data_IF_745453040183
#
_entry.id   IF_745453040183
#
_cell.length_a   1.000
_cell.length_b   1.000
_cell.length_c   1.000
_cell.angle_alpha   90.00
_cell.angle_beta   90.00
_cell.angle_gamma   90.00
#
_symmetry.space_group_name_H-M   'P 1'
#
loop_
_entity.id
_entity.type
_entity.pdbx_description
1 polymer ?
#
# COMPACT_ATOMS: atom_id res chain seq x y z
N UNK A 1 4.95 -3.99 24.30
CA UNK A 1 5.05 -4.08 22.84
C UNK A 1 5.83 -5.53 22.53
N UNK A 2 5.73 -6.43 22.67
CA UNK A 2 5.94 -7.80 22.74
C UNK A 2 6.79 -7.66 21.11
N UNK A 3 7.98 -8.10 21.08
CA UNK A 3 8.88 -8.09 19.71
C UNK A 3 7.73 -8.97 18.95
N UNK A 4 7.18 -8.03 17.79
CA UNK A 4 6.51 -8.94 16.61
C UNK A 4 7.82 -10.06 16.05
N UNK A 5 7.31 -11.21 15.81
CA UNK A 5 8.54 -12.06 15.45
C UNK A 5 8.02 -12.46 13.79
N UNK A 6 9.22 -12.33 13.17
CA UNK A 6 8.36 -12.22 11.98
C UNK A 6 7.92 -14.21 11.55
N UNK A 7 8.04 -14.94 12.39
CA UNK A 7 7.24 -16.16 12.51
C UNK A 7 5.77 -16.11 12.29
N UNK A 8 5.38 -14.68 12.83
CA UNK A 8 3.82 -14.16 12.52
C UNK A 8 3.03 -13.93 11.23
N UNK A 9 4.56 -13.84 10.04
CA UNK A 9 4.15 -13.50 8.83
C UNK A 9 4.26 -14.75 8.10
N UNK A 10 3.18 -14.84 6.97
CA UNK A 10 2.89 -16.02 5.84
C UNK A 10 3.98 -15.25 4.76
N UNK A 11 4.81 -16.01 4.77
CA UNK A 11 6.09 -15.70 3.50
C UNK A 11 5.50 -15.82 2.09
N UNK A 12 4.72 -16.97 2.06
CA UNK A 12 4.12 -17.09 0.43
C UNK A 12 3.31 -15.45 0.14
N UNK A 13 2.54 -14.71 0.51
CA UNK A 13 2.11 -13.78 0.39
C UNK A 13 2.41 -12.28 1.06
N UNK A 14 2.99 -12.57 1.91
CA UNK A 14 3.39 -11.26 3.40
C UNK A 14 2.90 -10.67 3.70
N UNK A 15 1.35 -11.73 4.12
CA UNK A 15 0.21 -11.00 5.10
C UNK A 15 0.53 -12.01 6.53
N UNK A 16 0.18 -10.60 7.60
CA UNK A 16 -0.18 -11.19 8.90
C UNK A 16 -0.84 -12.92 9.04
N UNK A 17 -0.57 -13.27 9.38
CA UNK A 17 -1.12 -15.39 9.80
C UNK A 17 -2.58 -15.06 10.39
N UNK A 18 -2.27 -14.38 11.35
CA UNK A 18 -3.88 -14.47 12.19
C UNK A 18 -4.68 -13.56 11.39
N UNK A 19 -4.65 -12.69 10.46
CA UNK A 19 -6.10 -12.29 9.36
C UNK A 19 -6.79 -13.32 8.85
N UNK A 20 -6.33 -14.19 8.51
CA UNK A 20 -7.18 -15.56 8.36
C UNK A 20 -8.27 -15.82 9.35
N UNK A 21 -7.18 -16.73 10.06
CA UNK A 21 -7.84 -16.92 11.93
C UNK A 21 -8.80 -16.38 12.00
N UNK A 22 -8.79 -14.62 12.36
CA UNK A 22 -9.57 -13.82 12.81
C UNK A 22 -11.11 -13.31 12.10
N UNK A 23 -11.08 -13.42 10.89
CA UNK A 23 -12.27 -13.55 9.85
C UNK A 23 -12.84 -14.98 9.53
N UNK A 24 -12.25 -16.19 10.23
CA UNK A 24 -12.91 -17.28 10.18
C UNK A 24 -13.46 -17.87 11.42
N UNK A 25 -12.93 -17.41 12.45
CA UNK A 25 -13.43 -17.44 13.61
C UNK A 25 -14.80 -16.26 13.57
N UNK A 26 -14.82 -15.30 13.11
CA UNK A 26 -15.98 -14.00 13.01
C UNK A 26 -16.60 -15.13 12.12
N UNK A 27 -16.59 -15.21 11.36
CA UNK A 27 -17.64 -16.08 10.50
C UNK A 27 -18.05 -17.51 11.03
N UNK A 28 -17.42 -18.46 12.06
CA UNK A 28 -17.76 -19.48 12.70
C UNK A 28 -18.95 -18.94 13.55
N UNK A 29 -18.80 -17.88 14.60
CA UNK A 29 -19.35 -17.00 15.53
C UNK A 29 -21.09 -16.58 14.66
N UNK A 30 -20.87 -16.06 13.79
CA UNK A 30 -21.62 -15.41 13.14
C UNK A 30 -22.99 -16.38 12.70
N UNK A 31 -22.04 -17.44 11.94
CA UNK A 31 -23.40 -18.44 11.47
C UNK A 31 -24.02 -19.10 12.52
N UNK A 32 -23.55 -19.42 13.39
CA UNK A 32 -23.90 -20.02 14.62
C UNK A 32 -24.74 -19.40 15.75
N UNK A 33 -24.82 -17.72 15.34
CA UNK A 33 -25.99 -16.86 16.01
C UNK A 33 -27.07 -16.97 14.52
N UNK A 34 -26.73 -16.85 13.37
CA UNK A 34 -27.64 -17.04 12.53
C UNK A 34 -29.10 -18.38 12.73
N UNK A 35 -27.99 -18.94 12.91
CA UNK A 35 -29.00 -20.51 13.66
C UNK A 35 -29.54 -20.34 15.22
N UNK A 36 -29.89 -19.23 15.52
CA UNK A 36 -30.60 -19.30 16.75
C UNK A 36 -31.69 -19.07 16.16
N UNK A 37 -32.75 -18.36 15.30
CA UNK A 37 -33.83 -18.30 14.95
C UNK A 37 -34.01 -16.37 15.57
N UNK A 38 -33.54 -15.68 16.40
CA UNK A 38 -33.87 -14.60 17.25
C UNK A 38 -33.64 -13.76 16.61
N UNK A 39 -34.14 -12.68 15.65
CA UNK A 39 -33.63 -11.49 14.83
C UNK A 39 -32.47 -10.85 15.68
N UNK A 40 -33.40 -10.08 16.99
CA UNK A 40 -32.86 -9.25 17.93
C UNK A 40 -31.76 -9.79 18.64
N UNK A 41 -30.88 -11.41 18.65
CA UNK A 41 -29.88 -11.41 19.21
C UNK A 41 -29.44 -11.50 18.06
N UNK A 42 -29.26 -12.01 17.02
CA UNK A 42 -28.62 -12.07 15.90
C UNK A 42 -28.18 -10.46 15.39
N UNK A 43 -29.06 -9.61 15.16
CA UNK A 43 -28.46 -8.28 15.06
C UNK A 43 -27.71 -8.01 16.00
N UNK A 44 -27.98 -7.75 17.46
CA UNK A 44 -26.77 -7.63 18.71
C UNK A 44 -25.24 -8.24 18.37
N UNK A 45 -25.23 -9.17 17.86
CA UNK A 45 -24.40 -9.96 17.63
C UNK A 45 -23.33 -9.86 16.85
N UNK A 46 -24.03 -9.54 15.54
CA UNK A 46 -23.50 -9.12 14.27
C UNK A 46 -23.26 -7.30 14.73
N UNK A 47 -24.12 -6.70 15.64
CA UNK A 47 -23.49 -5.22 16.32
C UNK A 47 -22.16 -5.24 16.91
N UNK A 48 -22.42 -6.32 17.73
CA UNK A 48 -21.22 -6.65 18.93
C UNK A 48 -19.77 -7.21 18.26
N UNK A 49 -19.76 -8.01 16.50
CA UNK A 49 -18.75 -8.10 16.32
C UNK A 49 -18.11 -6.69 15.30
N UNK A 50 -18.46 -5.88 15.14
CA UNK A 50 -18.09 -5.04 14.58
C UNK A 50 -16.48 -3.99 15.28
N UNK A 51 -17.27 -3.36 16.18
CA UNK A 51 -16.56 -2.98 17.28
C UNK A 51 -15.24 -4.14 17.97
N UNK A 52 -14.97 -4.94 18.05
CA UNK A 52 -14.31 -6.19 18.18
C UNK A 52 -12.92 -6.23 17.48
N UNK A 53 -13.38 -5.92 16.12
CA UNK A 53 -12.80 -6.37 14.69
C UNK A 53 -11.85 -5.18 14.52
N UNK A 54 -12.96 -3.87 14.86
CA UNK A 54 -12.49 -2.72 14.41
C UNK A 54 -11.13 -2.25 15.41
N UNK A 55 -11.75 -1.77 17.27
CA UNK A 55 -10.78 -2.34 17.82
C UNK A 55 -9.46 -3.02 18.06
N UNK A 56 -9.38 -4.01 18.23
CA UNK A 56 -8.12 -4.95 17.91
C UNK A 56 -7.59 -5.27 16.98
N UNK A 57 -8.23 -5.56 15.65
CA UNK A 57 -7.44 -5.70 14.41
C UNK A 57 -6.83 -4.70 13.87
N UNK A 58 -8.44 -3.67 13.97
CA UNK A 58 -7.75 -2.63 12.51
C UNK A 58 -6.99 -1.61 13.33
N UNK A 59 -7.22 -1.18 15.07
CA UNK A 59 -6.78 -0.13 15.77
C UNK A 59 -5.70 -0.77 16.35
N UNK A 60 -5.99 -1.80 17.42
CA UNK A 60 -4.75 -1.58 18.07
C UNK A 60 -4.00 -2.52 17.21
N UNK A 61 -3.84 -3.26 16.25
CA UNK A 61 -2.77 -4.17 15.74
C UNK A 61 -2.51 -3.47 14.27
N UNK A 62 -2.72 -3.23 13.33
CA UNK A 62 -2.72 -2.77 11.82
C UNK A 62 -2.28 -1.49 12.19
N UNK A 63 -3.27 -0.66 12.81
CA UNK A 63 -3.22 0.69 13.60
C UNK A 63 -1.95 1.34 14.16
N UNK A 64 -1.82 0.40 14.66
CA UNK A 64 -0.28 1.01 15.74
C UNK A 64 0.71 0.62 14.69
N UNK A 65 0.91 -0.04 13.75
CA UNK A 65 2.01 -0.37 13.18
C UNK A 65 1.99 1.01 12.17
N UNK A 66 0.86 1.32 11.73
CA UNK A 66 0.69 2.21 10.70
C UNK A 66 0.96 3.67 11.31
N UNK A 67 0.29 3.77 12.29
CA UNK A 67 0.37 5.03 13.14
C UNK A 67 2.02 5.58 13.49
N UNK A 68 2.61 4.54 13.43
CA UNK A 68 4.03 4.26 14.05
C UNK A 68 4.83 5.09 12.65
N UNK A 69 4.40 5.02 11.78
CA UNK A 69 5.32 4.91 10.32
C UNK A 69 6.04 4.32 9.90
N UNK A 70 6.25 4.80 8.49
CA UNK A 70 7.36 3.94 7.55
C UNK A 70 8.94 4.44 8.54
N UNK A 71 9.73 3.53 9.02
CA UNK A 71 10.76 4.36 9.39
C UNK A 71 12.21 5.39 8.61
N UNK A 72 12.15 5.75 8.69
CA UNK A 72 13.25 6.95 7.70
C UNK A 72 14.57 6.22 7.70
N UNK A 73 15.46 6.74 6.47
CA UNK A 73 16.84 6.39 6.41
C UNK A 73 16.77 5.25 5.51
N UNK A 74 15.58 5.00 4.68
CA UNK A 74 15.46 3.78 3.73
C UNK A 74 16.28 3.54 2.70
N UNK A 75 16.25 5.14 1.92
CA UNK A 75 17.32 5.85 0.63
C UNK A 75 18.93 5.02 1.16
N UNK A 76 19.33 5.91 2.52
CA UNK A 76 20.36 5.77 2.77
C UNK A 76 21.15 4.13 3.35
N UNK A 77 19.94 4.06 3.70
CA UNK A 77 20.32 2.09 4.37
C UNK A 77 20.44 2.08 2.34
N UNK A 78 19.37 1.99 1.80
CA UNK A 78 19.81 1.31 0.69
C UNK A 78 21.20 1.32 -0.42
N UNK A 79 21.69 2.47 -0.12
CA UNK A 79 22.52 2.94 -0.96
C UNK A 79 23.89 2.34 -0.40
N UNK A 80 24.02 2.15 0.63
CA UNK A 80 24.89 1.93 1.93
C UNK A 80 24.95 0.30 1.53
N UNK A 81 23.82 -0.62 1.44
CA UNK A 81 23.90 -1.76 1.32
C UNK A 81 24.46 -2.23 -0.55
N UNK A 82 24.17 -1.37 -1.01
CA UNK A 82 24.21 -1.42 -2.74
C UNK A 82 26.34 -1.32 -2.57
N UNK A 83 26.88 -0.35 -1.98
CA UNK A 83 27.77 -0.23 -2.08
C UNK A 83 28.80 -0.95 -1.24
N UNK A 84 28.13 -1.20 0.27
CA UNK A 84 29.11 -2.27 0.68
C UNK A 84 28.48 -4.25 0.66
N UNK A 85 28.01 -4.16 -0.35
CA UNK A 85 27.54 -5.49 -0.92
C UNK A 85 27.81 -5.24 -2.33
N UNK A 86 27.84 -5.95 -3.23
CA UNK A 86 28.18 -6.38 -4.62
C UNK A 86 27.05 -7.05 -4.90
N UNK A 87 25.50 -6.89 -4.28
CA UNK A 87 24.34 -7.36 -4.65
C UNK A 87 23.64 -6.65 -4.58
N UNK A 88 22.48 -6.27 -5.87
CA UNK A 88 21.11 -5.65 -5.89
C UNK A 88 20.57 -5.89 -5.02
N UNK A 89 19.68 -4.80 -4.28
CA UNK A 89 19.07 -4.98 -3.21
C UNK A 89 17.18 -5.42 -3.82
N UNK A 90 17.13 -6.45 -3.20
CA UNK A 90 16.14 -7.70 -3.70
C UNK A 90 15.26 -7.61 -2.78
N UNK A 91 15.40 -7.38 -1.12
CA UNK A 91 14.73 -7.83 -0.27
C UNK A 91 14.79 -6.88 1.05
N UNK A 92 13.46 -6.01 1.70
CA UNK A 92 13.54 -5.70 2.91
C UNK A 92 14.07 -5.92 4.05
N UNK A 93 14.23 -7.18 4.41
CA UNK A 93 14.70 -7.66 5.74
C UNK A 93 16.10 -7.82 5.57
N UNK A 94 16.71 -6.80 5.09
CA UNK A 94 18.48 -7.01 4.96
C UNK A 94 19.16 -5.81 5.16
N UNK A 95 18.29 -4.95 5.47
CA UNK A 95 18.93 -3.20 4.70
C UNK A 95 18.59 -2.31 5.97
N UNK A 96 19.69 -2.26 7.11
CA UNK A 96 19.91 -1.25 7.64
C UNK A 96 19.18 -1.99 9.04
N UNK A 97 19.25 -1.24 10.10
CA UNK A 97 18.68 -1.27 11.23
C UNK A 97 17.35 -1.51 11.54
N UNK A 98 16.38 -0.62 11.22
CA UNK A 98 15.01 -0.60 10.31
C UNK A 98 14.35 -1.85 9.69
N UNK A 99 15.16 -2.82 9.50
CA UNK A 99 14.58 -3.50 8.29
C UNK A 99 13.34 -4.46 8.68
N UNK A 100 13.22 -4.77 9.74
CA UNK A 100 11.88 -5.32 10.06
C UNK A 100 10.78 -4.44 10.05
N UNK A 101 10.86 -3.54 11.18
CA UNK A 101 10.12 -2.24 10.85
C UNK A 101 9.62 -1.83 9.67
N UNK A 102 10.30 -1.72 8.82
CA UNK A 102 10.18 -1.21 7.29
C UNK A 102 9.48 -2.60 6.60
N UNK A 103 9.58 -3.72 6.53
CA UNK A 103 9.12 -5.08 5.94
C UNK A 103 7.42 -5.05 6.82
N UNK A 104 7.49 -4.75 7.97
CA UNK A 104 6.16 -5.32 9.24
C UNK A 104 5.26 -4.10 8.64
N UNK A 105 5.66 -2.77 8.18
CA UNK A 105 5.07 -1.88 7.57
C UNK A 105 4.44 -2.62 6.49
N UNK A 106 4.83 -2.70 5.58
CA UNK A 106 4.82 -3.32 3.98
C UNK A 106 3.55 -4.13 4.00
N UNK A 107 3.84 -5.09 5.31
CA UNK A 107 3.24 -6.58 4.98
C UNK A 107 1.92 -5.93 5.42
N UNK A 108 1.56 -4.75 6.86
CA UNK A 108 0.70 -4.43 7.02
C UNK A 108 -0.07 -3.98 6.01
N UNK A 109 0.49 -3.11 4.76
CA UNK A 109 -0.55 -3.06 3.72
C UNK A 109 -0.95 -4.13 3.24
N UNK A 110 -0.23 -5.26 2.76
CA UNK A 110 -1.32 -6.30 2.48
C UNK A 110 -2.21 -6.95 2.90
N UNK A 111 -2.10 -6.79 4.51
CA UNK A 111 -2.82 -7.67 5.10
C UNK A 111 -4.18 -6.78 5.58
N UNK A 112 -3.89 -5.42 5.34
CA UNK A 112 -5.63 -4.97 5.14
C UNK A 112 -6.22 -4.88 4.09
N UNK A 113 -5.05 -5.25 2.79
CA UNK A 113 -5.99 -5.64 1.69
C UNK A 113 -6.44 -7.17 1.96
N UNK A 114 -5.85 -7.75 2.25
CA UNK A 114 -6.36 -9.15 2.48
C UNK A 114 -7.51 -9.11 3.92
N UNK A 115 -7.75 -8.31 4.42
CA UNK A 115 -8.46 -7.90 5.73
C UNK A 115 -10.07 -7.67 4.85
N UNK A 116 -9.95 -6.69 3.93
CA UNK A 116 -10.77 -5.98 2.80
C UNK A 116 -11.50 -7.41 1.96
N UNK A 117 -10.35 -8.36 1.81
CA UNK A 117 -11.16 -9.57 0.67
C UNK A 117 -11.68 -10.45 1.08
N UNK A 118 -11.17 -10.38 2.77
CA UNK A 118 -11.93 -11.75 3.78
C UNK A 118 -13.30 -11.00 4.15
N UNK A 119 -13.21 -9.59 4.69
CA UNK A 119 -14.52 -9.02 4.90
C UNK A 119 -15.60 -9.08 4.22
N UNK A 120 -15.45 -8.98 2.65
CA UNK A 120 -16.24 -9.35 1.73
C UNK A 120 -16.78 -11.14 1.56
N UNK A 121 -15.76 -11.49 1.42
CA UNK A 121 -16.14 -13.08 1.47
C UNK A 121 -16.96 -13.62 2.66
N UNK A 122 -16.54 -12.77 3.92
CA UNK A 122 -17.53 -13.02 5.24
C UNK A 122 -18.90 -12.22 4.76
N UNK A 123 -18.88 -11.26 4.48
CA UNK A 123 -20.33 -10.96 4.60
C UNK A 123 -21.25 -11.68 3.25
N UNK A 124 -20.67 -11.84 2.14
CA UNK A 124 -21.48 -12.78 0.74
C UNK A 124 -21.54 -14.16 1.60
N UNK A 125 -21.02 -14.65 2.64
CA UNK A 125 -21.12 -15.85 3.25
C UNK A 125 -22.31 -15.90 3.89
N UNK A 126 -22.31 -14.64 5.10
CA UNK A 126 -23.36 -14.40 5.81
C UNK A 126 -24.90 -13.78 5.14
N UNK A 127 -24.71 -13.16 4.51
CA UNK A 127 -26.31 -13.00 3.32
C UNK A 127 -26.34 -13.96 2.48
N UNK A 128 -25.67 -15.15 2.21
CA UNK A 128 -26.04 -16.29 1.65
C UNK A 128 -27.24 -16.93 2.63
N UNK A 129 -26.24 -17.24 3.98
CA UNK A 129 -26.84 -18.33 5.09
C UNK A 129 -27.86 -17.43 5.47
N UNK A 130 -28.31 -16.12 5.31
CA UNK A 130 -29.39 -15.30 6.06
C UNK A 130 -30.38 -15.66 4.81
N UNK A 131 -30.38 -15.59 3.87
CA UNK A 131 -31.45 -16.19 2.40
C UNK A 131 -31.99 -17.02 2.20
N UNK A 132 -30.61 -18.20 2.97
CA UNK A 132 -31.16 -19.77 3.54
C UNK A 132 -32.54 -19.66 4.59
N UNK A 133 -31.95 -19.03 5.40
CA UNK A 133 -32.73 -19.46 6.90
C UNK A 133 -34.16 -18.57 6.78
N UNK A 134 -34.21 -16.87 6.01
CA UNK A 134 -34.99 -16.21 6.30
C UNK A 134 -35.98 -15.94 5.19
N UNK A 135 -35.57 -16.72 4.30
CA UNK A 135 -35.83 -16.81 2.74
C UNK A 135 -37.87 -16.30 2.53
N UNK A 136 -38.32 -16.60 3.80
CA UNK A 136 -40.17 -16.54 3.63
C UNK A 136 -40.30 -14.79 4.98
N UNK A 137 -39.23 -14.58 5.44
CA UNK A 137 -39.46 -13.38 6.59
C UNK A 137 -39.08 -12.09 6.10
N UNK A 138 -39.34 -11.21 5.66
CA UNK A 138 -39.21 -10.11 4.48
C UNK A 138 -38.56 -8.88 5.38
N UNK A 139 -39.10 -8.60 6.72
CA UNK A 139 -38.89 -7.76 7.86
C UNK A 139 -37.60 -8.36 8.38
N UNK A 140 -37.91 -9.52 8.72
CA UNK A 140 -36.35 -9.86 9.80
C UNK A 140 -35.51 -10.26 8.49
N UNK A 141 -34.95 -10.55 7.36
CA UNK A 141 -34.44 -10.30 6.20
C UNK A 141 -33.78 -9.04 5.55
N UNK A 142 -35.05 -8.18 5.76
CA UNK A 142 -33.97 -6.74 5.46
C UNK A 142 -33.70 -6.20 6.86
N UNK A 143 -34.18 -6.46 8.08
CA UNK A 143 -33.62 -5.75 9.23
C UNK A 143 -31.93 -6.74 9.34
N UNK A 144 -31.52 -8.28 9.18
CA UNK A 144 -30.53 -8.65 9.49
C UNK A 144 -29.37 -8.30 8.48
N UNK A 145 -29.82 -8.20 7.18
CA UNK A 145 -29.12 -7.48 6.06
C UNK A 145 -28.77 -6.03 6.33
N UNK A 146 -29.70 -5.32 6.79
CA UNK A 146 -28.82 -3.61 7.41
C UNK A 146 -27.65 -4.06 8.36
N UNK A 147 -27.72 -4.65 8.89
CA UNK A 147 -27.01 -5.18 10.15
C UNK A 147 -25.20 -5.85 9.57
N UNK A 148 -25.65 -6.42 8.37
CA UNK A 148 -24.70 -7.53 7.84
C UNK A 148 -23.98 -6.16 6.79
N UNK A 149 -25.16 -5.66 6.35
CA UNK A 149 -24.44 -4.03 5.58
C UNK A 149 -23.58 -3.07 6.28
N UNK A 150 -23.86 -2.73 7.49
CA UNK A 150 -23.36 -1.63 8.49
C UNK A 150 -22.27 -2.08 8.84
N UNK A 151 -22.06 -3.72 9.61
CA UNK A 151 -20.90 -4.20 9.74
C UNK A 151 -19.83 -4.39 8.32
N UNK A 152 -19.93 -4.20 7.41
CA UNK A 152 -19.39 -4.38 6.19
C UNK A 152 -18.65 -3.02 5.85
N UNK A 153 -19.52 -1.94 6.16
CA UNK A 153 -19.34 -0.73 5.82
C UNK A 153 -18.19 -0.12 6.67
N UNK A 154 -18.38 0.23 8.05
CA UNK A 154 -18.02 0.16 9.26
C UNK A 154 -16.50 -0.15 9.17
N UNK A 155 -16.68 -1.56 9.39
CA UNK A 155 -15.23 -1.97 8.92
C UNK A 155 -14.32 -1.55 7.14
N UNK A 156 -14.76 -1.88 6.42
CA UNK A 156 -14.15 -1.50 5.12
C UNK A 156 -13.48 -0.25 5.13
N UNK A 157 -14.24 1.38 5.88
CA UNK A 157 -14.33 2.47 6.01
C UNK A 157 -12.79 2.67 6.58
N UNK A 158 -12.78 1.83 7.77
CA UNK A 158 -11.49 1.93 8.68
C UNK A 158 -10.61 1.46 7.95
N UNK A 159 -10.55 0.23 7.08
CA UNK A 159 -9.62 -0.52 6.82
C UNK A 159 -9.09 0.27 5.71
N UNK A 160 -10.01 1.24 4.60
CA UNK A 160 -9.72 1.78 3.59
C UNK A 160 -9.34 3.55 4.02
N UNK A 161 -9.43 3.92 5.99
CA UNK A 161 -8.69 4.84 5.83
C UNK A 161 -7.19 4.80 6.77
N UNK A 162 -7.13 3.50 6.51
CA UNK A 162 -5.88 3.05 7.58
C UNK A 162 -4.69 3.15 6.44
N UNK A 163 -5.17 2.06 5.24
CA UNK A 163 -4.57 2.51 4.00
C UNK A 163 -4.18 3.31 3.61
N UNK A 164 -4.97 4.62 2.97
CA UNK A 164 -4.84 5.79 2.63
C UNK A 164 -3.91 6.38 3.45
N UNK A 165 -3.85 6.37 4.94
CA UNK A 165 -2.37 6.92 5.65
C UNK A 165 -1.50 6.15 5.58
N UNK A 166 -1.73 4.81 5.15
CA UNK A 166 0.06 4.19 5.41
C UNK A 166 0.66 4.96 4.15
N UNK A 167 -0.09 5.00 2.86
CA UNK A 167 0.34 5.22 1.20
C UNK A 167 0.95 6.93 1.73
N UNK A 168 -0.39 7.33 2.68
CA UNK A 168 0.21 9.08 2.65
C UNK A 168 1.89 9.36 3.39
N UNK A 169 2.31 8.27 4.61
CA UNK A 169 3.08 7.95 4.78
C UNK A 169 4.31 7.12 4.21
N UNK A 170 4.32 6.44 3.08
CA UNK A 170 5.33 6.32 2.66
C UNK A 170 5.76 7.61 1.48
N UNK A 171 4.62 8.56 0.85
CA UNK A 171 4.50 9.33 -0.12
C UNK A 171 5.49 10.18 0.48
N UNK A 172 5.25 10.97 1.90
CA UNK A 172 6.23 11.64 2.51
C UNK A 172 7.17 11.42 3.19
N UNK A 173 7.60 10.16 3.60
CA UNK A 173 8.89 9.88 4.11
C UNK A 173 9.59 8.71 2.46
N UNK A 174 9.84 8.72 1.82
CA UNK A 174 9.94 7.56 0.93
C UNK A 174 9.90 8.25 -0.50
N UNK A 175 8.58 8.68 -0.90
CA UNK A 175 8.54 9.00 -2.53
C UNK A 175 9.18 10.47 -2.55
N UNK A 176 8.54 11.08 -1.74
CA UNK A 176 9.41 12.75 -2.20
C UNK A 176 10.68 12.81 -2.17
N UNK A 177 11.38 12.29 -1.37
CA UNK A 177 12.57 12.65 -1.08
C UNK A 177 13.27 11.55 -2.15
N UNK A 178 13.08 10.28 -2.29
CA UNK A 178 13.27 9.87 -3.66
C UNK A 178 13.22 10.42 -5.01
N UNK A 179 11.96 11.16 -5.32
CA UNK A 179 11.87 11.84 -6.65
C UNK A 179 12.57 13.24 -6.79
N UNK A 180 13.23 13.73 -5.35
CA UNK A 180 13.83 15.50 -5.46
C UNK A 180 15.52 14.41 -5.58
N UNK A 181 15.72 13.44 -5.15
CA UNK A 181 16.94 12.56 -5.65
C UNK A 181 17.23 12.33 -7.32
N UNK A 182 16.32 11.91 -7.73
CA UNK A 182 15.63 11.14 -8.89
C UNK A 182 16.18 12.89 -10.27
N UNK A 183 15.17 13.51 -9.77
CA UNK A 183 15.17 14.48 -10.93
C UNK A 183 16.06 15.54 -10.17
N UNK A 184 17.14 15.76 -9.29
CA UNK A 184 18.25 16.56 -8.97
C UNK A 184 19.33 16.82 -10.36
N UNK A 185 19.20 16.02 -10.58
CA UNK A 185 20.15 15.58 -12.31
C UNK A 185 19.32 16.34 -13.55
N UNK A 186 17.67 16.39 -13.47
CA UNK A 186 17.36 17.07 -14.72
C UNK A 186 17.52 18.54 -14.23
N UNK A 187 17.72 19.08 -12.88
CA UNK A 187 17.75 20.56 -12.41
C UNK A 187 19.08 20.50 -12.68
N UNK A 188 20.31 20.34 -13.37
CA UNK A 188 21.39 20.68 -13.71
C UNK A 188 21.37 20.72 -15.52
N UNK A 189 20.54 19.89 -15.96
CA UNK A 189 20.49 19.89 -17.79
C UNK A 189 20.25 21.49 -17.95
N UNK A 190 20.64 21.67 -19.08
CA UNK A 190 20.37 22.78 -20.11
C UNK A 190 19.94 22.30 -21.20
N UNK A 191 18.46 23.18 -21.40
CA UNK A 191 18.09 22.66 -22.84
C UNK A 191 17.93 24.20 -23.80
N UNK A 192 19.05 25.32 -23.66
CA UNK A 192 19.55 26.13 -24.34
C UNK A 192 20.36 26.02 -24.87
N UNK A 193 19.93 24.88 -26.16
CA UNK A 193 21.10 24.30 -27.13
C UNK A 193 21.49 25.04 -28.54
N UNK A 194 22.51 24.97 -28.49
CA UNK A 194 22.70 25.89 -29.98
C UNK A 194 22.75 24.22 -31.18
N UNK A 195 21.90 24.58 -32.66
CA UNK A 195 22.16 23.77 -33.21
C UNK A 195 23.23 22.45 -33.72
N UNK A 196 24.35 23.51 -33.14
CA UNK A 196 25.91 22.23 -33.13
C UNK A 196 25.84 21.66 -32.17
N UNK A 197 25.23 22.08 -31.28
CA UNK A 197 25.44 21.03 -30.18
C UNK A 197 24.52 19.54 -29.96
N UNK A 198 23.80 20.15 -30.53
CA UNK A 198 22.40 18.89 -30.91
C UNK A 198 22.96 17.47 -30.76
N UNK A 199 23.71 17.19 -31.74
CA UNK A 199 24.41 15.60 -32.15
C UNK A 199 24.98 14.98 -30.77
N UNK A 200 25.70 16.27 -30.40
CA UNK A 200 26.91 15.75 -29.09
C UNK A 200 25.44 15.66 -27.84
N UNK A 201 24.61 16.48 -27.66
CA UNK A 201 23.71 16.51 -26.53
C UNK A 201 23.08 14.84 -26.82
N UNK A 202 22.28 14.84 -27.60
CA UNK A 202 21.44 13.61 -28.18
C UNK A 202 21.99 12.12 -27.74
N UNK A 203 23.30 12.20 -28.39
CA UNK A 203 24.70 11.03 -28.18
C UNK A 203 24.70 10.98 -26.74
N UNK A 204 24.31 11.94 -25.46
CA UNK A 204 25.03 11.81 -24.53
C UNK A 204 24.14 12.00 -23.02
N UNK A 205 22.64 12.74 -23.78
CA UNK A 205 21.58 13.04 -23.01
C UNK A 205 21.13 11.32 -21.85
N UNK A 206 21.90 10.79 -21.37
CA UNK A 206 21.57 9.53 -21.11
C UNK A 206 20.43 9.80 -19.49
N UNK A 207 19.75 10.73 -19.53
CA UNK A 207 19.10 11.33 -18.06
C UNK A 207 18.36 10.24 -17.92
N UNK A 208 17.25 10.42 -18.74
CA UNK A 208 16.31 9.45 -18.95
C UNK A 208 15.90 7.88 -18.60
N UNK A 209 17.42 7.57 -19.38
CA UNK A 209 17.89 6.23 -19.30
C UNK A 209 18.51 5.91 -17.80
N UNK A 210 18.99 6.77 -17.49
CA UNK A 210 19.53 6.87 -16.06
C UNK A 210 17.98 6.75 -14.82
N UNK A 211 17.23 8.07 -14.86
CA UNK A 211 16.50 7.80 -14.63
C UNK A 211 15.20 6.77 -14.21
N UNK A 212 15.05 5.82 -15.47
CA UNK A 212 14.33 4.85 -15.49
C UNK A 212 15.10 3.58 -14.94
N UNK A 213 15.87 3.51 -14.93
CA UNK A 213 17.12 2.43 -14.43
C UNK A 213 17.25 2.55 -12.72
N UNK A 214 17.43 3.92 -12.12
CA UNK A 214 17.22 4.36 -10.95
C UNK A 214 15.77 4.04 -10.71
N UNK A 215 14.98 4.42 -11.16
CA UNK A 215 13.28 3.92 -10.36
C UNK A 215 13.41 2.44 -10.74
N UNK A 216 13.25 1.76 -11.29
CA UNK A 216 13.05 0.47 -11.27
C UNK A 216 14.38 -0.30 -10.17
N UNK A 217 14.96 0.48 -10.18
CA UNK A 217 16.18 -0.04 -8.48
C UNK A 217 15.60 0.14 -7.50
N UNK A 218 14.75 1.26 -7.16
CA UNK A 218 14.46 2.20 -6.28
C UNK A 218 13.08 1.09 -5.56
N UNK A 219 12.36 0.23 -6.80
CA UNK A 219 10.99 -0.16 -7.12
C UNK A 219 11.05 -1.52 -6.43
N UNK A 220 12.39 -2.40 -6.56
CA UNK A 220 12.18 -3.54 -6.77
C UNK A 220 12.54 -4.36 -5.49
N UNK A 221 12.75 -3.42 -4.26
CA UNK A 221 12.54 -3.95 -2.71
C UNK A 221 11.23 -3.70 -2.23
N UNK A 222 10.44 -3.03 -2.90
CA UNK A 222 9.01 -2.51 -2.48
C UNK A 222 8.22 -4.13 -3.35
N UNK A 223 8.33 -4.17 -4.73
CA UNK A 223 7.67 -5.46 -5.35
C UNK A 223 8.06 -6.68 -4.61
N UNK A 224 9.23 -7.05 -4.02
CA UNK A 224 9.24 -8.50 -3.44
C UNK A 224 8.35 -8.62 -2.24
N UNK A 225 7.59 -7.65 -1.95
CA UNK A 225 6.77 -7.82 -0.47
C UNK A 225 5.23 -7.49 -0.86
N UNK A 226 5.14 -6.47 -1.25
CA UNK A 226 3.83 -5.53 -1.67
C UNK A 226 3.18 -6.41 -2.10
N UNK A 227 1.68 -6.88 -2.76
CA UNK A 227 0.72 -7.23 -3.23
C UNK A 227 1.09 -6.44 -4.82
N UNK A 228 0.23 -7.23 -5.90
CA UNK A 228 0.26 -6.34 -6.94
C UNK A 228 -0.59 -5.35 -7.15
N UNK A 229 -1.73 -5.43 -5.89
CA UNK A 229 -2.47 -4.41 -6.19
C UNK A 229 -1.85 -3.12 -5.14
N UNK A 230 -1.29 -3.65 -4.12
CA UNK A 230 -0.74 -2.44 -3.44
C UNK A 230 0.60 -1.79 -4.53
N UNK A 231 1.54 -2.55 -4.71
CA UNK A 231 2.21 -2.14 -6.01
C UNK A 231 1.90 -1.28 -6.76
N UNK A 232 0.90 -1.60 -7.28
CA UNK A 232 0.25 -0.68 -8.86
C UNK A 232 0.02 0.64 -7.90
N UNK A 233 -0.53 0.68 -6.56
CA UNK A 233 -1.10 1.96 -6.17
C UNK A 233 0.34 2.92 -5.70
N UNK A 234 1.47 2.35 -5.35
CA UNK A 234 2.87 2.46 -4.81
C UNK A 234 3.57 3.69 -6.07
N UNK A 235 3.20 2.47 -7.01
CA UNK A 235 4.10 3.25 -8.39
C UNK A 235 2.77 4.19 -8.77
N UNK A 236 1.92 4.12 -8.73
CA UNK A 236 0.96 5.08 -9.49
C UNK A 236 1.31 6.49 -8.78
N UNK A 237 1.55 6.52 -7.07
CA UNK A 237 1.82 7.66 -6.42
C UNK A 237 3.10 8.16 -6.76
N UNK A 238 4.33 7.62 -7.12
CA UNK A 238 5.51 7.65 -7.88
C UNK A 238 5.37 8.52 -8.79
N UNK A 239 4.68 7.92 -9.96
CA UNK A 239 4.60 8.26 -10.91
C UNK A 239 3.73 10.13 -11.01
N UNK A 240 2.90 9.69 -10.05
CA UNK A 240 2.21 11.11 -9.99
C UNK A 240 2.98 12.60 -8.99
N UNK A 241 3.94 12.10 -8.31
CA UNK A 241 5.29 12.83 -7.61
C UNK A 241 6.31 12.94 -9.01
N UNK A 242 6.89 12.37 -9.31
CA UNK A 242 7.91 12.69 -10.47
C UNK A 242 7.06 13.56 -11.58
N UNK A 243 5.85 12.91 -12.37
CA UNK A 243 5.14 14.43 -13.35
C UNK A 243 5.20 15.95 -12.30
N UNK A 244 4.50 15.91 -11.25
CA UNK A 244 4.38 16.97 -10.53
C UNK A 244 5.51 17.88 -10.07
N UNK A 245 6.64 17.00 -9.52
CA UNK A 245 7.40 17.91 -9.61
C UNK A 245 8.68 18.41 -10.79
N UNK A 246 8.45 17.29 -11.70
CA UNK A 246 9.18 17.37 -13.01
C UNK A 246 8.62 18.77 -14.15
N UNK A 247 6.90 18.82 -13.85
CA UNK A 247 6.33 19.96 -14.85
C UNK A 247 6.49 21.50 -13.70
N UNK A 248 7.10 21.28 -12.07
CA UNK A 248 7.36 22.49 -11.55
C UNK A 248 8.86 22.86 -12.69
N UNK A 249 9.69 21.68 -12.73
CA UNK A 249 11.23 22.14 -12.97
C UNK A 249 11.14 22.88 -14.56
N UNK A 250 10.32 21.98 -15.62
CA UNK A 250 10.08 22.42 -16.67
C UNK A 250 9.83 23.68 -17.44
N UNK A 251 8.39 24.67 -16.16
CA UNK A 251 8.22 25.63 -16.07
C UNK A 251 9.25 26.92 -15.94
N UNK A 252 10.40 26.67 -15.05
CA UNK A 252 11.55 27.18 -14.77
C UNK A 252 12.73 27.25 -15.87
N UNK A 253 12.40 26.36 -16.46
CA UNK A 253 13.72 26.38 -17.83
C UNK A 253 13.03 27.15 -18.90
N UNK A 254 14.63 27.13 -19.53
CA UNK A 254 14.41 27.77 -20.64
C UNK A 254 14.76 27.02 -21.44
N UNK A 255 13.87 26.64 -22.92
CA UNK A 255 14.78 26.02 -23.92
C UNK A 255 14.11 27.24 -25.39
N UNK A 256 15.48 26.20 -25.96
CA UNK A 256 15.68 26.93 -27.32
C UNK A 256 14.49 25.75 -27.98
N UNK A 257 14.74 26.28 -29.36
CA UNK A 257 13.93 25.56 -30.59
C UNK A 257 14.48 23.96 -30.91
N UNK A 258 15.57 23.81 -31.06
CA UNK A 258 16.46 22.80 -30.65
C UNK A 258 16.57 21.85 -29.52
N UNK A 259 16.66 22.38 -28.65
CA UNK A 259 16.87 21.95 -26.71
C UNK A 259 14.93 21.73 -26.54
N UNK A 260 13.81 22.26 -27.28
CA UNK A 260 13.07 21.84 -27.13
C UNK A 260 12.60 20.53 -27.81
N UNK A 261 13.04 20.61 -29.04
CA UNK A 261 12.87 19.21 -29.92
C UNK A 261 13.66 17.82 -28.78
N UNK A 262 14.60 18.34 -28.66
CA UNK A 262 15.19 17.38 -27.79
C UNK A 262 14.51 16.74 -26.80
N UNK A 263 13.88 17.33 -25.81
CA UNK A 263 12.68 17.27 -23.97
C UNK A 263 11.94 16.24 -24.78
N UNK A 264 11.66 17.00 -26.18
CA UNK A 264 10.11 15.97 -26.17
C UNK A 264 10.45 14.60 -27.26
N UNK A 265 11.48 14.48 -27.98
CA UNK A 265 11.71 12.98 -28.40
C UNK A 265 12.81 12.67 -27.54
N UNK A 266 13.48 12.66 -26.56
CA UNK A 266 14.08 11.58 -25.85
C UNK A 266 13.33 10.67 -25.04
#
# INVERSE_FOLDING_TARGET
>A
MKALSSDEVDKSNNVWCFIDDVFFITKKSLIRFLSSGNVDTICAMVNHSCPILIDLMVNDFLGNIIRTGFPSGWVQDAYSYVQNSVAVVSSFNMIGPNSLARYHFLVTLNSIEASQKNLLSLVNHLESELNLLYQNQEINSQKLNMCITELKVSISDQLQALLDSAFEHLSTSVIQSQVKTLLNVFKSLKYDLLEEDLDVFAANDRWIESCIAHTEDFLRPFRSVLSTENNDRFVLILINEILHQLDQFIQRKSFSRPGGNVFWFS
#
